data_IF_170132131598
#
_entry.id   IF_170132131598
#
_cell.length_a   1.000
_cell.length_b   1.000
_cell.length_c   1.000
_cell.angle_alpha   90.00
_cell.angle_beta   90.00
_cell.angle_gamma   90.00
#
_symmetry.space_group_name_H-M   'P 1'
#
loop_
_entity.id
_entity.type
_entity.pdbx_description
1 polymer ?
#
# COMPACT_ATOMS: atom_id res chain seq x y z
N UNK A 1 4.46 -24.98 9.83
CA UNK A 1 4.44 -23.88 9.39
C UNK A 1 3.71 -22.79 10.27
N UNK A 2 3.98 -21.51 9.67
CA UNK A 2 3.75 -20.67 10.77
C UNK A 2 1.69 -19.89 9.85
N UNK A 3 1.11 -20.15 9.83
CA UNK A 3 -0.26 -20.18 9.42
C UNK A 3 -0.62 -18.43 9.22
N UNK A 4 -0.72 -18.28 8.19
CA UNK A 4 -1.32 -16.82 7.58
C UNK A 4 -1.62 -16.06 8.49
N UNK A 5 -2.57 -14.75 8.57
CA UNK A 5 -3.04 -13.66 9.43
C UNK A 5 -4.46 -14.13 9.28
N UNK A 6 -4.58 -14.67 7.77
CA UNK A 6 -6.31 -15.07 7.45
C UNK A 6 -5.67 -15.69 5.95
N UNK A 7 -6.70 -16.83 5.90
CA UNK A 7 -7.12 -17.64 4.92
C UNK A 7 -6.62 -16.93 3.54
N UNK A 8 -5.78 -16.91 3.01
CA UNK A 8 -5.28 -16.02 1.15
C UNK A 8 -4.33 -17.09 0.85
N UNK A 9 -4.65 -16.98 -0.54
CA UNK A 9 -2.97 -17.46 -1.34
C UNK A 9 -2.48 -16.49 -1.88
N UNK A 10 -0.78 -16.85 -2.25
CA UNK A 10 -0.46 -15.84 -3.05
C UNK A 10 -1.28 -15.26 -4.47
N UNK A 11 -1.53 -16.36 -4.92
CA UNK A 11 -2.55 -16.17 -6.58
C UNK A 11 -3.39 -15.23 -6.31
N UNK A 12 -4.29 -14.82 -5.38
CA UNK A 12 -5.28 -14.04 -4.54
C UNK A 12 -4.76 -12.82 -4.51
N UNK A 13 -3.07 -12.71 -3.82
CA UNK A 13 -2.70 -11.62 -3.24
C UNK A 13 -1.79 -10.97 -4.82
N UNK A 14 -1.57 -11.92 -5.76
CA UNK A 14 -1.39 -11.13 -7.41
C UNK A 14 -2.26 -10.35 -7.72
N UNK A 15 -3.28 -10.82 -7.99
CA UNK A 15 -4.64 -10.70 -8.34
C UNK A 15 -5.16 -9.65 -7.73
N UNK A 16 -5.32 -9.53 -6.67
CA UNK A 16 -5.60 -8.11 -5.74
C UNK A 16 -4.89 -6.85 -6.62
N UNK A 17 -3.52 -7.05 -6.45
CA UNK A 17 -2.29 -6.29 -6.24
C UNK A 17 -2.42 -5.68 -7.74
N UNK A 18 -2.17 -6.11 -9.06
CA UNK A 18 -2.60 -6.23 -10.24
C UNK A 18 -4.06 -5.04 -10.68
N UNK A 19 -5.28 -5.87 -9.98
CA UNK A 19 -6.21 -5.26 -10.22
C UNK A 19 -6.41 -3.92 -9.66
N UNK A 20 -5.39 -3.74 -8.51
CA UNK A 20 -5.50 -2.05 -7.71
C UNK A 20 -4.67 -1.65 -8.12
N UNK A 21 -3.64 -2.10 -9.12
CA UNK A 21 -2.67 -0.62 -9.95
C UNK A 21 -2.98 -0.88 -11.43
N UNK A 22 -4.15 -1.30 -12.08
CA UNK A 22 -4.93 -1.20 -12.85
C UNK A 22 -6.03 0.05 -12.59
N UNK A 23 -6.60 0.25 -11.62
CA UNK A 23 -7.15 1.37 -10.98
C UNK A 23 -6.60 2.73 -10.68
N UNK A 24 -5.55 2.22 -10.11
CA UNK A 24 -4.77 3.16 -9.65
C UNK A 24 -3.91 4.05 -10.53
N UNK A 25 -3.34 3.53 -12.10
CA UNK A 25 -3.47 4.33 -13.29
C UNK A 25 -3.95 5.34 -13.80
N UNK A 26 -5.85 5.20 -13.35
CA UNK A 26 -6.55 5.81 -14.31
C UNK A 26 -7.29 7.13 -13.17
N UNK A 27 -6.64 6.64 -11.83
CA UNK A 27 -7.23 7.63 -10.52
C UNK A 27 -7.04 9.09 -10.90
N UNK A 28 -7.53 9.72 -11.14
CA UNK A 28 -7.14 11.61 -11.51
C UNK A 28 -6.51 11.60 -10.24
N UNK A 29 -6.27 11.58 -8.91
CA UNK A 29 -5.38 11.76 -7.59
C UNK A 29 -4.52 11.29 -7.30
N UNK A 30 -4.35 10.15 -7.99
CA UNK A 30 -3.52 8.57 -7.63
C UNK A 30 -2.08 8.44 -8.74
N UNK A 31 -2.91 8.43 -10.12
CA UNK A 31 -2.11 7.74 -11.15
C UNK A 31 -0.56 8.92 -10.98
N UNK A 32 -1.20 10.15 -11.69
CA UNK A 32 -0.18 11.38 -11.57
C UNK A 32 0.66 10.92 -10.37
N UNK A 33 0.53 10.66 -8.85
CA UNK A 33 1.57 10.82 -8.40
C UNK A 33 2.71 9.42 -8.33
N UNK A 34 1.76 7.60 -8.79
CA UNK A 34 2.41 7.09 -8.95
C UNK A 34 3.32 7.22 -9.85
N UNK A 35 2.64 7.35 -11.25
CA UNK A 35 3.65 7.60 -12.94
C UNK A 35 4.31 8.57 -12.43
N UNK A 36 5.00 9.54 -11.97
CA UNK A 36 6.19 9.95 -10.98
C UNK A 36 7.20 9.51 -10.77
N UNK A 37 6.53 8.43 -9.49
CA UNK A 37 7.93 7.47 -9.37
C UNK A 37 8.25 6.11 -9.92
N UNK A 38 6.93 5.38 -10.13
CA UNK A 38 7.25 4.22 -10.86
C UNK A 38 6.84 3.75 -12.79
N UNK A 39 8.18 3.49 -13.39
CA UNK A 39 8.48 3.43 -14.80
C UNK A 39 8.21 2.13 -14.97
N UNK A 40 8.82 1.00 -14.00
CA UNK A 40 8.29 -0.12 -14.58
C UNK A 40 7.08 -0.73 -13.41
N UNK A 41 5.98 -0.68 -13.98
CA UNK A 41 4.69 -1.48 -13.70
C UNK A 41 5.00 -2.94 -13.05
N UNK A 42 5.16 -3.61 -13.79
CA UNK A 42 5.52 -5.25 -13.44
C UNK A 42 6.19 -5.28 -12.48
N UNK A 43 7.32 -4.79 -12.67
CA UNK A 43 8.07 -4.69 -11.26
C UNK A 43 7.57 -4.04 -10.04
N UNK A 44 7.16 -3.19 -10.14
CA UNK A 44 6.39 -2.02 -8.88
C UNK A 44 5.10 -3.15 -8.23
N UNK A 45 4.44 -4.14 -9.13
CA UNK A 45 3.34 -4.60 -8.98
C UNK A 45 3.87 -6.06 -7.89
N UNK A 46 5.11 -6.86 -8.81
CA UNK A 46 5.15 -7.86 -8.38
C UNK A 46 5.75 -7.81 -6.61
N UNK A 47 6.79 -6.24 -6.84
CA UNK A 47 7.14 -5.61 -5.41
C UNK A 47 6.64 -5.76 -4.34
N UNK A 48 4.99 -5.10 -4.18
CA UNK A 48 3.88 -5.03 -3.45
C UNK A 48 3.51 -6.22 -3.26
N UNK A 49 3.11 -7.11 -4.31
CA UNK A 49 2.44 -8.33 -3.82
C UNK A 49 3.60 -9.33 -2.88
N UNK A 50 4.96 -9.47 -2.98
CA UNK A 50 5.81 -9.41 -2.37
C UNK A 50 5.73 -8.85 -0.33
N UNK A 51 5.01 -7.56 -0.42
CA UNK A 51 5.33 -7.13 0.47
C UNK A 51 4.00 -7.74 1.10
N UNK A 52 3.17 -7.62 0.59
CA UNK A 52 1.89 -8.60 1.06
C UNK A 52 1.54 -9.85 1.88
N UNK A 53 2.63 -10.40 0.33
CA UNK A 53 3.14 -11.98 1.21
C UNK A 53 3.66 -12.08 2.63
N UNK A 54 4.76 -11.07 2.31
CA UNK A 54 5.45 -11.30 3.55
C UNK A 54 4.42 -10.28 4.89
N UNK A 55 3.66 -9.95 4.57
CA UNK A 55 2.75 -9.15 5.67
C UNK A 55 1.69 -10.30 6.14
N UNK A 56 1.15 -11.33 5.59
CA UNK A 56 -0.02 -11.91 5.56
C UNK A 56 0.56 -13.49 5.81
N UNK A 57 1.32 -14.01 4.61
CA UNK A 57 1.91 -15.57 4.91
C UNK A 57 2.86 -15.60 5.62
N UNK A 58 3.60 -14.56 5.72
CA UNK A 58 4.89 -14.60 6.43
C UNK A 58 6.08 -15.07 5.54
N UNK A 59 6.33 -14.88 4.55
CA UNK A 59 6.89 -15.80 3.32
C UNK A 59 8.50 -15.02 3.39
N UNK A 60 8.79 -13.74 3.80
CA UNK A 60 10.25 -13.44 4.17
C UNK A 60 10.83 -13.01 2.92
N UNK A 61 9.65 -12.54 1.60
CA UNK A 61 10.39 -12.57 0.76
C UNK A 61 9.85 -10.69 0.08
N UNK A 62 10.23 -9.66 1.68
CA UNK A 62 10.19 -8.26 0.92
C UNK A 62 11.01 -7.76 2.50
N UNK A 63 12.12 -7.29 1.31
CA UNK A 63 12.94 -6.49 2.31
C UNK A 63 13.13 -5.26 2.39
N UNK A 64 12.27 -4.22 1.36
CA UNK A 64 11.78 -2.81 1.66
C UNK A 64 11.41 -2.01 3.36
N UNK A 65 12.00 -0.85 2.82
CA UNK A 65 10.78 0.07 4.03
C UNK A 65 9.75 0.92 3.56
N UNK A 66 8.65 0.38 3.56
CA UNK A 66 7.43 1.38 3.19
C UNK A 66 7.40 2.35 3.70
N UNK A 67 7.53 2.84 4.60
CA UNK A 67 8.06 4.71 5.31
C UNK A 67 8.92 5.23 4.55
N UNK A 68 10.25 5.04 4.21
CA UNK A 68 11.08 5.64 3.59
C UNK A 68 11.22 6.01 2.44
N UNK A 69 10.15 4.89 1.65
CA UNK A 69 10.09 4.94 0.53
C UNK A 69 8.83 5.92 0.30
N UNK A 70 7.81 6.82 1.05
CA UNK A 70 6.44 7.29 0.99
C UNK A 70 7.11 9.18 1.52
N UNK A 71 8.20 8.64 2.42
CA UNK A 71 9.02 9.95 2.60
C UNK A 71 9.58 10.40 1.73
N UNK A 72 10.34 9.37 0.97
CA UNK A 72 11.33 9.63 0.09
C UNK A 72 10.45 9.81 -1.50
N UNK A 73 9.74 9.73 -1.83
CA UNK A 73 8.71 9.80 -2.76
C UNK A 73 8.90 11.87 -3.02
N UNK A 74 8.51 12.36 -1.49
CA UNK A 74 8.50 13.65 -1.62
C UNK A 74 7.30 14.11 -1.85
N UNK A 75 6.12 13.75 -2.83
CA UNK A 75 5.08 14.63 -3.13
C UNK A 75 3.65 13.62 -2.52
N UNK A 76 4.12 12.38 -2.21
CA UNK A 76 3.46 11.70 -1.45
C UNK A 76 2.33 12.69 0.23
N UNK A 77 1.08 12.47 -0.06
CA UNK A 77 0.48 13.69 1.24
C UNK A 77 -0.68 12.34 1.96
N UNK A 78 -0.53 13.26 3.22
CA UNK A 78 -1.61 12.31 4.21
C UNK A 78 -3.25 12.33 3.72
N UNK A 79 -3.70 13.61 2.82
CA UNK A 79 -4.62 13.24 2.36
C UNK A 79 -5.12 12.34 1.00
N UNK A 80 -3.91 12.21 1.01
CA UNK A 80 -4.06 10.55 -0.41
C UNK A 80 -4.56 9.28 -0.24
N UNK A 81 -3.96 9.05 1.27
CA UNK A 81 -4.12 7.93 1.65
C UNK A 81 -5.84 7.65 1.91
N UNK A 82 -7.27 8.05 2.23
CA UNK A 82 -8.07 8.14 2.36
C UNK A 82 -8.28 7.56 0.57
N UNK A 83 -8.30 8.09 -0.47
CA UNK A 83 -8.91 7.82 -1.42
C UNK A 83 -7.96 6.45 -1.86
N UNK A 84 -6.57 6.36 -1.53
CA UNK A 84 -6.20 4.59 -1.51
C UNK A 84 -6.44 3.69 -1.28
N UNK A 85 -7.19 3.81 0.05
CA UNK A 85 -7.63 3.27 1.15
C UNK A 85 -8.86 2.84 0.41
N UNK A 86 -9.98 4.11 0.32
CA UNK A 86 -10.70 3.52 -0.41
C UNK A 86 -10.91 2.92 -1.74
N UNK A 87 -9.96 3.32 -2.37
CA UNK A 87 -9.66 2.49 -3.90
C UNK A 87 -8.92 0.89 -3.36
N UNK A 88 -8.91 0.73 -2.52
CA UNK A 88 -8.20 -1.07 -2.11
C UNK A 88 -9.06 -1.73 -1.90
N UNK A 89 -10.13 -0.96 -0.54
CA UNK A 89 -11.41 -2.05 -0.64
C UNK A 89 -11.96 -1.84 -1.15
N UNK A 90 -12.60 -1.31 -2.28
CA UNK A 90 -13.37 -1.68 -3.34
C UNK A 90 -12.55 -2.90 -4.44
N UNK A 91 -11.55 -2.67 -4.49
CA UNK A 91 -10.48 -3.64 -4.77
C UNK A 91 -10.50 -5.40 -4.47
N UNK A 92 -10.45 -5.16 -3.38
CA UNK A 92 -10.59 -6.00 -2.16
C UNK A 92 -12.11 -7.13 -1.88
N UNK A 93 -12.80 -6.18 -2.31
CA UNK A 93 -14.36 -6.46 -2.52
C UNK A 93 -14.58 -7.30 -4.02
N UNK A 94 -14.04 -6.87 -4.88
CA UNK A 94 -13.73 -7.03 -6.03
C UNK A 94 -13.30 -8.58 -6.27
N UNK A 95 -12.63 -9.25 -5.70
CA UNK A 95 -11.61 -10.35 -5.53
C UNK A 95 -12.10 -11.16 -4.78
N UNK A 96 -12.07 -10.85 -3.89
CA UNK A 96 -12.35 -11.72 -2.35
C UNK A 96 -13.17 -12.00 -1.80
N UNK A 97 -13.33 -13.11 -1.15
CA UNK A 97 -15.21 -13.41 -0.28
C UNK A 97 -14.81 -12.20 0.91
N UNK A 98 -16.26 -12.04 1.49
CA UNK A 98 -16.19 -10.65 2.47
C UNK A 98 -15.04 -10.46 3.27
N UNK A 99 -15.14 -12.16 4.45
CA UNK A 99 -14.38 -12.21 4.94
C UNK A 99 -12.82 -11.89 5.24
N UNK A 100 -12.23 -12.15 3.63
CA UNK A 100 -10.95 -12.06 3.49
C UNK A 100 -10.56 -10.53 2.80
N UNK A 101 -11.91 -9.84 2.49
CA UNK A 101 -11.77 -8.58 1.94
C UNK A 101 -11.91 -7.58 3.57
N UNK A 102 -12.58 -7.88 4.37
CA UNK A 102 -12.57 -7.37 5.41
C UNK A 102 -11.42 -7.65 6.61
N UNK A 103 -10.61 -8.67 6.63
CA UNK A 103 -9.50 -9.00 7.06
C UNK A 103 -8.05 -7.96 6.49
N UNK A 104 -8.41 -8.50 5.32
CA UNK A 104 -6.81 -7.40 4.57
C UNK A 104 -7.23 -5.81 4.36
N UNK A 105 -8.82 -5.50 4.35
CA UNK A 105 -9.18 -4.18 4.71
C UNK A 105 -8.69 -3.55 6.20
N UNK A 106 -8.83 -4.29 7.27
CA UNK A 106 -8.00 -3.97 8.36
C UNK A 106 -7.12 -3.63 8.58
N UNK A 107 -6.42 -4.86 7.85
CA UNK A 107 -4.91 -5.03 8.08
C UNK A 107 -3.69 -3.74 7.13
N UNK A 108 -4.88 -2.93 5.91
CA UNK A 108 -4.11 -2.01 5.36
C UNK A 108 -4.30 -0.53 5.89
N UNK A 109 -5.61 -0.62 6.42
CA UNK A 109 -6.15 0.75 7.31
C UNK A 109 -5.21 1.11 8.45
N UNK A 110 -4.69 0.04 9.00
CA UNK A 110 -4.15 -0.24 9.95
C UNK A 110 -2.53 0.46 9.68
N UNK A 111 -1.83 -0.42 8.42
CA UNK A 111 -0.55 0.12 7.81
C UNK A 111 -0.76 1.81 7.59
N UNK A 112 -1.46 1.86 6.47
CA UNK A 112 -1.70 3.18 6.76
C UNK A 112 -2.47 4.35 7.07
N UNK A 113 -2.75 3.91 8.38
CA UNK A 113 -2.58 4.92 9.62
C UNK A 113 -1.33 5.06 10.39
N UNK A 114 -0.55 4.16 10.41
CA UNK A 114 1.16 4.44 10.92
C UNK A 114 1.91 5.41 9.68
N UNK A 115 1.59 4.81 8.63
CA UNK A 115 2.48 5.41 7.24
C UNK A 115 1.98 7.20 7.28
N UNK A 116 0.62 7.15 7.45
CA UNK A 116 0.54 8.53 7.21
C UNK A 116 0.29 9.72 8.64
N UNK A 117 0.74 8.56 9.66
CA UNK A 117 1.20 9.44 10.71
C UNK A 117 2.63 9.39 10.70
N UNK A 118 3.69 8.93 10.29
CA UNK A 118 4.89 9.26 10.36
C UNK A 118 5.46 9.87 8.98
N UNK A 119 4.40 10.24 7.89
CA UNK A 119 4.74 11.34 7.01
C UNK A 119 4.32 12.90 7.65
N UNK A 120 3.47 13.01 8.24
CA UNK A 120 3.25 14.02 9.11
C UNK A 120 4.14 14.58 10.08
N UNK A 121 4.69 13.54 10.87
CA UNK A 121 5.76 13.86 11.50
C UNK A 121 7.37 14.25 11.15
N UNK A 122 7.52 13.43 9.39
CA UNK A 122 8.53 13.94 8.95
C UNK A 122 8.64 15.11 8.46
N UNK A 123 7.40 15.75 8.40
CA UNK A 123 6.91 17.22 7.54
C UNK A 123 7.11 18.28 8.87
N UNK A 124 6.87 17.70 10.13
CA UNK A 124 6.44 18.45 11.10
C UNK A 124 7.81 19.10 11.63
N UNK A 125 8.88 17.76 11.53
CA UNK A 125 10.18 18.20 11.51
C UNK A 125 11.31 18.92 11.08
N UNK A 126 10.76 19.96 9.80
CA UNK A 126 11.52 20.91 9.63
C UNK A 126 12.49 21.56 10.64
N UNK A 127 13.98 21.82 10.27
CA UNK A 127 14.55 22.95 11.38
C UNK A 127 14.05 23.51 11.70
N UNK A 128 14.11 24.29 13.13
CA UNK A 128 13.65 25.28 13.67
C UNK A 128 14.00 26.36 13.26
N UNK A 129 13.31 27.75 13.01
CA UNK A 129 12.93 28.81 12.44
C UNK A 129 13.05 29.82 13.43
N UNK A 130 14.58 29.14 13.78
CA UNK A 130 15.32 30.50 15.15
C UNK A 130 15.13 31.99 14.20
N UNK A 131 14.31 32.64 14.62
CA UNK A 131 13.98 34.20 13.74
C UNK A 131 14.45 34.37 15.58
#
# INVERSE_FOLDING_TARGET
MIEPRFPITAAEIETVVADFYAFVREHPGLGPVFAAHVADWPAHEAKIARFWRNAILFERCYDGNPMQAHIAAGNVRPGMFAPWLGLFDMVLRRNLRPEQAEAWSALAHRIGTGLRAGLVESWGSGPPILR
#
